data_IF_794897128761
#
_entry.id   IF_794897128761
#
_cell.length_a   1.000
_cell.length_b   1.000
_cell.length_c   1.000
_cell.angle_alpha   90.00
_cell.angle_beta   90.00
_cell.angle_gamma   90.00
#
_symmetry.space_group_name_H-M   'P 1'
#
loop_
_entity.id
_entity.type
_entity.pdbx_description
1 polymer ?
#
# COMPACT_ATOMS: atom_id res chain seq x y z
N UNK A 1 17.51 13.23 5.59
CA UNK A 1 16.71 12.16 5.98
C UNK A 1 15.65 11.62 4.54
N UNK A 2 15.33 12.23 3.58
CA UNK A 2 14.30 10.96 3.10
C UNK A 2 15.25 10.71 1.90
N UNK A 3 16.46 11.26 1.72
CA UNK A 3 17.60 10.15 1.01
C UNK A 3 17.90 8.99 1.73
N UNK A 4 18.13 9.13 3.02
CA UNK A 4 18.39 7.95 3.96
C UNK A 4 17.61 6.85 4.03
N UNK A 5 16.35 7.10 3.80
CA UNK A 5 14.65 6.22 3.57
C UNK A 5 14.80 5.57 1.82
N UNK A 6 14.63 6.19 1.17
CA UNK A 6 14.74 5.79 -0.02
C UNK A 6 16.10 6.44 -1.33
N UNK A 7 16.30 5.09 -1.56
CA UNK A 7 17.68 5.62 -2.76
C UNK A 7 17.00 5.61 -3.84
N UNK A 8 17.62 7.00 -4.73
CA UNK A 8 17.05 7.07 -5.92
C UNK A 8 17.05 5.89 -7.09
N UNK A 9 18.04 5.09 -6.47
CA UNK A 9 18.03 3.36 -7.60
C UNK A 9 16.32 2.73 -7.70
N UNK A 10 15.79 2.94 -6.24
CA UNK A 10 15.05 2.24 -6.02
C UNK A 10 13.34 3.10 -6.70
N UNK A 11 13.17 4.74 -6.95
CA UNK A 11 12.84 5.30 -7.25
C UNK A 11 12.25 4.97 -9.08
N UNK A 12 13.80 5.08 -9.34
CA UNK A 12 13.80 5.01 -10.75
C UNK A 12 13.74 3.66 -11.63
N UNK A 13 13.31 3.13 -10.84
CA UNK A 13 12.52 1.34 -11.44
C UNK A 13 11.41 1.60 -10.96
N UNK A 14 10.09 2.31 -10.86
CA UNK A 14 9.04 2.84 -10.90
C UNK A 14 8.54 2.96 -12.33
N UNK A 15 8.18 2.20 -13.01
CA UNK A 15 7.24 2.85 -14.20
C UNK A 15 6.51 4.36 -14.02
N UNK A 16 5.63 4.63 -13.20
CA UNK A 16 5.49 5.95 -12.95
C UNK A 16 6.41 6.54 -12.11
N UNK A 17 6.92 7.36 -12.89
CA UNK A 17 8.38 8.27 -12.60
C UNK A 17 8.25 9.07 -11.23
N UNK A 18 8.01 8.45 -10.13
CA UNK A 18 7.89 8.84 -8.38
C UNK A 18 9.20 9.13 -8.17
N UNK A 19 9.65 10.86 -8.20
CA UNK A 19 10.45 11.56 -7.50
C UNK A 19 10.11 11.68 -6.03
N UNK A 20 11.82 12.07 -5.51
CA UNK A 20 11.15 12.25 -4.15
C UNK A 20 10.81 13.73 -4.11
N UNK A 21 10.88 14.46 -3.92
CA UNK A 21 9.45 15.48 -4.70
C UNK A 21 8.36 14.82 -4.47
N UNK A 22 8.01 14.05 -5.25
CA UNK A 22 6.09 13.89 -5.47
C UNK A 22 6.55 12.79 -3.89
N UNK A 23 7.20 11.82 -3.71
CA UNK A 23 6.68 11.39 -2.35
C UNK A 23 6.58 12.21 -1.33
N UNK A 24 7.37 12.98 -1.11
CA UNK A 24 7.75 14.00 -0.26
C UNK A 24 6.16 14.96 -0.31
N UNK A 25 5.54 15.46 -1.12
CA UNK A 25 4.36 15.93 -1.14
C UNK A 25 3.25 15.32 -0.96
N UNK A 26 3.16 14.06 -1.54
CA UNK A 26 1.78 13.30 -1.43
C UNK A 26 1.93 12.77 -0.09
N UNK A 27 3.04 12.12 0.91
CA UNK A 27 3.38 11.33 1.79
C UNK A 27 3.50 12.58 3.21
N UNK A 28 4.21 12.94 3.08
CA UNK A 28 5.56 13.35 4.17
C UNK A 28 4.46 15.44 4.49
N UNK A 29 4.37 15.57 3.44
CA UNK A 29 3.68 17.10 3.29
C UNK A 29 2.29 16.99 2.89
N UNK A 30 1.18 15.78 2.89
CA UNK A 30 0.29 16.31 2.75
C UNK A 30 -0.93 16.76 3.62
N UNK A 31 -1.84 17.20 3.54
CA UNK A 31 -2.38 18.46 4.43
C UNK A 31 -3.60 18.01 4.87
N UNK A 32 -4.00 16.61 5.03
CA UNK A 32 -5.10 15.53 5.57
C UNK A 32 -4.90 14.52 6.46
N UNK A 33 -3.82 13.44 5.60
CA UNK A 33 -3.38 12.65 5.44
C UNK A 33 -2.22 12.34 6.19
N UNK A 34 -1.96 11.21 7.12
CA UNK A 34 -0.68 10.98 7.81
C UNK A 34 -0.66 9.48 7.18
N UNK A 35 1.06 9.30 7.03
CA UNK A 35 1.10 8.31 6.54
C UNK A 35 1.96 7.45 7.14
N UNK A 36 2.40 6.68 7.66
CA UNK A 36 3.67 5.43 7.85
C UNK A 36 4.28 4.84 6.86
N UNK A 37 5.39 5.23 6.70
CA UNK A 37 6.46 5.11 5.87
C UNK A 37 7.43 4.05 6.49
N UNK A 38 7.58 2.80 5.78
CA UNK A 38 8.09 1.65 6.08
C UNK A 38 9.23 1.11 5.64
N UNK A 39 10.43 1.21 6.10
CA UNK A 39 11.71 0.61 5.53
C UNK A 39 11.70 -0.89 5.19
N UNK A 40 11.94 -1.26 4.81
CA UNK A 40 11.94 -2.52 4.35
C UNK A 40 13.52 -3.65 3.99
N UNK A 41 14.16 -3.55 4.86
CA UNK A 41 15.26 -4.09 4.90
C UNK A 41 15.80 -5.40 4.95
N UNK A 42 17.09 -6.64 4.63
CA UNK A 42 17.13 -7.63 4.21
C UNK A 42 17.82 -7.60 5.81
N UNK A 43 18.83 -9.12 5.43
CA UNK A 43 19.37 -9.72 6.89
C UNK A 43 20.56 -8.60 6.86
N UNK A 44 21.31 -8.19 5.96
CA UNK A 44 22.64 -7.05 6.39
C UNK A 44 21.86 -5.68 6.23
N UNK A 45 20.75 -5.74 6.88
CA UNK A 45 20.61 -4.24 6.76
C UNK A 45 19.99 -3.08 5.85
N UNK A 46 20.27 -4.35 4.86
CA UNK A 46 20.39 -2.77 3.53
C UNK A 46 18.64 -3.08 2.88
N UNK A 47 18.30 -1.42 2.64
CA UNK A 47 16.92 -1.57 2.15
C UNK A 47 17.27 -1.61 0.38
N UNK A 48 15.96 -1.75 0.08
CA UNK A 48 15.92 -1.82 -1.08
C UNK A 48 14.38 -1.59 -1.62
N UNK A 49 13.20 -1.28 -0.89
CA UNK A 49 12.12 -1.28 -0.64
C UNK A 49 11.59 -0.51 0.24
N UNK A 50 10.62 0.05 0.44
CA UNK A 50 9.44 1.22 0.85
C UNK A 50 8.07 0.13 0.85
N UNK A 51 7.52 0.77 2.35
CA UNK A 51 5.81 0.63 2.60
C UNK A 51 5.34 1.38 3.00
N UNK A 52 4.19 2.04 2.15
CA UNK A 52 3.66 3.11 2.85
C UNK A 52 2.32 2.80 3.20
N UNK A 53 1.56 3.25 4.77
CA UNK A 53 0.99 2.70 4.96
C UNK A 53 -0.27 4.34 5.56
N UNK A 54 -1.42 3.64 5.84
CA UNK A 54 -2.40 4.78 6.42
C UNK A 54 -3.14 3.87 7.49
N UNK A 55 -3.42 4.58 8.21
CA UNK A 55 -4.80 4.39 9.36
C UNK A 55 -6.12 5.00 8.49
N UNK A 56 -6.82 4.16 9.09
CA UNK A 56 -8.46 4.85 8.51
C UNK A 56 -9.18 4.49 9.92
N UNK A 57 -10.33 5.28 10.40
CA UNK A 57 -10.93 4.97 11.90
C UNK A 57 -12.23 5.00 11.09
N UNK A 58 -12.94 4.48 11.60
CA UNK A 58 -14.50 4.01 11.44
C UNK A 58 -15.29 3.86 12.88
N UNK A 59 -15.57 4.88 13.58
CA UNK A 59 -15.87 4.57 15.24
C UNK A 59 -14.55 4.04 16.12
N UNK A 60 -15.30 2.94 16.21
CA UNK A 60 -14.45 2.38 17.76
C UNK A 60 -13.05 1.53 16.77
N UNK A 61 -13.43 0.88 15.48
CA UNK A 61 -12.53 0.42 14.92
C UNK A 61 -11.74 1.20 13.89
N UNK A 62 -10.59 0.63 14.36
CA UNK A 62 -9.19 0.43 13.15
C UNK A 62 -9.12 -0.25 12.17
N UNK A 63 -8.31 0.43 10.84
CA UNK A 63 -8.16 -0.78 10.06
C UNK A 63 -7.02 -0.09 9.21
N UNK A 64 -5.79 -0.56 8.98
CA UNK A 64 -4.85 -0.42 8.26
C UNK A 64 -4.77 -0.20 6.44
N UNK A 65 -4.49 0.47 5.96
CA UNK A 65 -3.93 0.13 4.54
C UNK A 65 -3.08 0.30 3.93
N UNK A 66 -2.42 -0.57 2.81
CA UNK A 66 -1.24 -0.25 2.07
C UNK A 66 -1.40 0.82 1.20
N UNK A 67 -0.71 1.33 1.32
CA UNK A 67 -1.56 2.98 0.19
C UNK A 67 -0.42 2.84 -1.45
N UNK A 68 0.88 2.31 -0.69
CA UNK A 68 1.89 2.12 -2.21
C UNK A 68 2.82 1.29 -1.56
N UNK A 69 3.98 1.06 -2.79
CA UNK A 69 5.21 0.29 -2.66
C UNK A 69 6.24 0.45 -3.68
N UNK A 70 7.20 0.74 -3.01
CA UNK A 70 8.24 0.78 -4.05
C UNK A 70 9.48 -0.02 -3.55
N UNK A 71 10.02 -0.63 -4.86
CA UNK A 71 10.99 -1.65 -4.55
C UNK A 71 10.94 -2.75 -5.15
N UNK A 72 11.32 -3.55 -4.96
CA UNK A 72 11.72 -4.86 -5.24
C UNK A 72 10.69 -5.54 -4.74
N UNK A 73 9.03 -6.13 -5.46
CA UNK A 73 8.08 -7.00 -5.15
C UNK A 73 8.36 -8.19 -4.59
N UNK A 74 9.47 -8.50 -4.64
CA UNK A 74 9.22 -10.21 -4.27
C UNK A 74 9.99 -9.58 -2.29
N UNK A 75 10.14 -8.62 -2.30
CA UNK A 75 10.13 -8.11 -0.99
C UNK A 75 8.40 -8.66 -0.07
N UNK A 76 7.92 -7.80 -0.50
CA UNK A 76 6.84 -7.78 -0.35
C UNK A 76 5.85 -9.13 -0.06
N UNK A 77 6.44 -10.37 -0.63
CA UNK A 77 6.03 -11.58 0.18
C UNK A 77 7.40 -12.32 1.34
N UNK A 78 8.01 -11.34 1.74
CA UNK A 78 9.05 -11.37 2.98
C UNK A 78 8.34 -11.18 4.10
N UNK A 79 7.26 -10.27 4.27
CA UNK A 79 7.11 -8.81 5.27
C UNK A 79 6.05 -9.89 6.11
N UNK A 80 5.56 -10.94 6.01
CA UNK A 80 4.55 -11.52 7.11
C UNK A 80 4.93 -11.27 8.36
N UNK A 81 5.73 -11.77 8.87
CA UNK A 81 5.74 -11.33 10.87
C UNK A 81 5.79 -9.87 10.64
N UNK A 82 6.15 -8.94 9.61
CA UNK A 82 6.12 -7.35 10.34
C UNK A 82 5.01 -7.08 9.56
N UNK A 83 4.45 -7.84 9.27
CA UNK A 83 2.95 -6.89 8.75
C UNK A 83 2.06 -7.92 9.97
N UNK A 84 1.88 -8.91 11.03
CA UNK A 84 1.50 -9.56 11.85
C UNK A 84 1.99 -8.41 13.03
N UNK A 85 3.08 -8.24 13.40
CA UNK A 85 3.76 -7.20 14.08
C UNK A 85 2.75 -5.81 14.40
N UNK A 86 3.19 -4.71 12.56
CA UNK A 86 2.30 -3.89 12.94
C UNK A 86 0.49 -3.87 13.11
N UNK A 87 -0.18 -5.31 12.46
CA UNK A 87 -1.35 -5.44 13.08
C UNK A 87 -1.70 -5.48 14.08
N UNK A 88 -1.01 -5.97 15.19
CA UNK A 88 -1.06 -6.55 16.46
C UNK A 88 -0.82 -4.86 17.23
N UNK A 89 0.55 -4.24 17.04
CA UNK A 89 0.90 -2.96 17.57
C UNK A 89 -0.20 -1.78 17.32
N UNK A 90 -0.03 -1.87 16.06
CA UNK A 90 -1.51 -0.50 15.62
C UNK A 90 -2.88 -1.28 16.43
N UNK A 91 -2.96 -1.89 16.79
CA UNK A 91 -4.38 -2.65 16.79
C UNK A 91 -5.71 -2.82 15.90
N UNK A 92 -4.69 -2.70 15.00
CA UNK A 92 -5.45 -3.38 13.56
C UNK A 92 -6.72 -4.51 13.40
N UNK A 93 -7.81 -4.46 13.00
CA UNK A 93 -8.88 -5.10 12.95
C UNK A 93 -8.77 -6.40 11.33
N UNK A 94 -7.70 -5.26 10.58
CA UNK A 94 -7.29 -5.93 9.49
C UNK A 94 -6.31 -5.11 8.58
N UNK A 95 -5.40 -5.56 7.74
CA UNK A 95 -4.77 -4.95 6.91
C UNK A 95 -5.17 -5.17 5.47
N UNK A 96 -5.66 -3.91 4.54
CA UNK A 96 -6.19 -3.93 3.25
C UNK A 96 -4.76 -3.79 2.20
N UNK A 97 -5.04 -4.02 0.86
CA UNK A 97 -4.35 -3.89 -0.57
C UNK A 97 -5.48 -3.71 -1.43
N UNK A 98 -5.41 -2.73 -2.25
CA UNK A 98 -5.89 -2.36 -3.22
C UNK A 98 -4.53 -2.13 -4.58
N UNK A 99 -4.52 -2.88 -5.59
CA UNK A 99 -3.02 -2.96 -6.34
C UNK A 99 -3.81 -3.29 -7.71
N UNK A 100 -3.12 -3.14 -8.80
CA UNK A 100 -2.45 -3.77 -9.97
C UNK A 100 -1.44 -4.02 -10.18
N UNK A 101 -1.62 -5.09 -11.18
CA UNK A 101 0.08 -5.83 -11.71
C UNK A 101 1.02 -6.13 -10.94
N UNK A 102 -0.04 -6.25 -9.66
CA UNK A 102 1.32 -7.55 -8.48
C UNK A 102 0.51 -8.46 -8.61
N UNK A 103 2.00 -9.82 -8.41
CA UNK A 103 1.29 -11.10 -8.70
C UNK A 103 0.64 -11.35 -7.17
N UNK A 104 -0.36 -12.12 -7.57
CA UNK A 104 -1.24 -12.51 -6.17
C UNK A 104 -0.56 -13.45 -5.53
N UNK A 105 0.61 -13.77 -5.98
CA UNK A 105 1.15 -15.05 -5.06
C UNK A 105 2.14 -14.18 -3.67
N UNK A 106 2.87 -13.17 -4.04
CA UNK A 106 3.41 -12.53 -3.34
C UNK A 106 2.34 -12.04 -2.34
N UNK A 107 0.94 -11.16 -2.58
CA UNK A 107 0.17 -11.05 -1.59
C UNK A 107 0.02 -12.48 -0.79
N UNK A 108 -0.22 -13.80 -1.15
CA UNK A 108 -0.82 -14.59 -0.85
C UNK A 108 0.70 -15.52 0.14
N UNK A 109 1.85 -15.18 -0.17
CA UNK A 109 3.31 -15.16 0.71
C UNK A 109 3.46 -14.04 1.65
N UNK A 110 2.84 -12.66 1.66
CA UNK A 110 2.51 -11.96 2.51
C UNK A 110 1.78 -12.03 3.82
N UNK A 111 0.86 -13.49 3.42
CA UNK A 111 -0.23 -13.39 4.28
C UNK A 111 -1.62 -13.00 4.39
N UNK A 112 -1.86 -12.28 2.81
CA UNK A 112 -3.17 -11.90 2.40
C UNK A 112 -4.44 -12.78 1.85
N UNK A 113 -5.44 -12.51 1.75
CA UNK A 113 -6.26 -13.48 1.60
C UNK A 113 -7.07 -12.61 0.25
N UNK A 114 -7.44 -12.79 -1.13
CA UNK A 114 -7.94 -12.22 -1.82
C UNK A 114 -8.99 -12.25 -1.53
N UNK A 115 -9.91 -11.09 -1.46
CA UNK A 115 -11.45 -10.87 -1.26
C UNK A 115 -12.09 -10.62 -2.69
N UNK A 116 -13.03 -11.65 -3.24
CA UNK A 116 -13.68 -11.08 -4.74
C UNK A 116 -15.00 -10.87 -4.33
N UNK A 117 -15.92 -10.45 -5.15
CA UNK A 117 -16.89 -9.78 -5.01
C UNK A 117 -17.75 -10.16 -4.43
N UNK A 118 -17.99 -11.70 -4.58
CA UNK A 118 -18.83 -12.93 -3.76
C UNK A 118 -17.91 -13.30 -2.40
N UNK A 119 -17.59 -12.72 -1.94
CA UNK A 119 -16.67 -13.10 -0.94
C UNK A 119 -17.20 -12.38 0.30
N UNK A 120 -17.52 -13.34 1.42
CA UNK A 120 -17.79 -13.52 2.61
C UNK A 120 -17.23 -12.39 3.54
N UNK A 121 -16.04 -12.30 3.56
CA UNK A 121 -15.23 -10.97 3.90
C UNK A 121 -15.46 -9.60 2.76
N UNK A 122 -16.33 -9.15 3.90
CA UNK A 122 -16.53 -7.31 2.85
C UNK A 122 -15.04 -6.44 3.65
N UNK A 123 -14.85 -5.83 2.67
CA UNK A 123 -14.00 -4.64 2.92
C UNK A 123 -14.51 -3.54 2.67
N UNK A 124 -14.98 -2.81 3.80
CA UNK A 124 -16.29 -1.37 3.32
C UNK A 124 -14.76 -0.41 2.85
N UNK A 125 -15.61 0.07 1.50
CA UNK A 125 -15.05 1.55 0.86
C UNK A 125 -15.41 2.55 1.78
N UNK A 126 -14.19 2.99 1.83
CA UNK A 126 -14.37 4.49 3.10
C UNK A 126 -14.65 5.55 1.99
N UNK A 127 -15.04 5.36 0.99
CA UNK A 127 -15.51 6.69 0.09
C UNK A 127 -17.08 6.93 0.35
N UNK A 128 -17.23 8.13 0.07
CA UNK A 128 -19.07 8.32 0.12
C UNK A 128 -19.71 8.26 -1.12
N UNK A 129 -20.36 7.96 -1.13
CA UNK A 129 -21.01 7.50 0.00
C UNK A 129 -20.69 5.84 0.74
N UNK A 130 -20.89 5.77 1.54
CA UNK A 130 -20.08 4.57 2.47
C UNK A 130 -20.88 3.48 2.11
N UNK A 131 -20.26 2.42 1.03
CA UNK A 131 -20.51 1.32 0.79
C UNK A 131 -20.03 0.07 1.41
N UNK A 132 -21.30 -0.85 2.07
CA UNK A 132 -20.88 -1.77 3.01
C UNK A 132 -20.65 -3.23 1.51
N UNK A 133 -20.09 -3.12 0.96
CA UNK A 133 -19.90 -4.10 -0.10
C UNK A 133 -18.64 -4.33 -0.84
N UNK A 134 -18.20 -5.23 -1.08
CA UNK A 134 -16.94 -5.42 -2.26
C UNK A 134 -17.65 -4.73 -3.40
N UNK A 135 -16.39 -3.61 -3.88
CA UNK A 135 -16.62 -3.28 -5.00
C UNK A 135 -15.58 -3.91 -5.84
N UNK A 136 -15.77 -3.17 -7.12
CA UNK A 136 -14.63 -3.34 -8.47
C UNK A 136 -13.92 -2.06 -8.84
N UNK A 137 -12.94 -1.42 -8.63
CA UNK A 137 -12.09 -0.78 -8.90
C UNK A 137 -11.91 -1.00 -10.50
N UNK A 138 -11.90 0.17 -11.19
CA UNK A 138 -11.97 0.06 -12.37
C UNK A 138 -10.63 1.26 -13.00
N UNK A 139 -9.90 0.46 -13.91
CA UNK A 139 -8.56 1.64 -14.19
C UNK A 139 -8.44 1.07 -15.66
N UNK A 140 -7.45 2.06 -16.59
CA UNK A 140 -7.46 2.51 -17.36
C UNK A 140 -5.77 1.26 -17.63
N UNK A 141 -5.63 -0.01 -18.46
CA UNK A 141 -4.37 -0.17 -18.35
C UNK A 141 -3.68 0.17 -19.56
N UNK A 142 -2.44 0.80 -19.29
CA UNK A 142 -1.84 1.01 -20.33
C UNK A 142 -1.40 0.26 -21.75
N UNK A 143 -1.27 -1.01 -20.83
CA UNK A 143 -0.60 -2.21 -21.59
C UNK A 143 0.81 -2.15 -21.41
N UNK A 144 1.32 -1.38 -20.80
CA UNK A 144 2.67 -1.55 -20.60
C UNK A 144 3.63 -2.45 -19.52
N UNK A 145 4.29 -3.63 -19.66
CA UNK A 145 5.15 -4.60 -19.16
C UNK A 145 5.67 -3.76 -18.02
N UNK A 146 5.16 -4.36 -16.86
CA UNK A 146 5.48 -4.48 -15.44
C UNK A 146 4.68 -3.08 -14.77
N UNK A 147 4.06 -2.85 -15.64
CA UNK A 147 2.89 -1.31 -15.17
C UNK A 147 2.16 -1.59 -13.65
N UNK A 148 2.62 -1.18 -12.57
CA UNK A 148 1.57 -1.41 -11.21
C UNK A 148 0.92 -0.37 -11.03
N UNK A 149 -0.16 -0.36 -10.03
CA UNK A 149 -0.39 0.90 -9.61
C UNK A 149 -1.43 0.17 -8.01
N UNK A 150 -0.97 1.48 -7.03
CA UNK A 150 -1.80 1.06 -5.69
C UNK A 150 -2.36 1.99 -5.69
N UNK A 151 -3.13 1.89 -4.34
CA UNK A 151 -4.22 2.66 -3.82
C UNK A 151 -3.74 4.46 -4.07
N UNK A 152 -2.79 4.65 -3.39
CA UNK A 152 -1.89 5.98 -3.97
C UNK A 152 -1.43 6.55 -5.13
N UNK A 153 -1.87 5.58 -6.41
CA UNK A 153 -1.69 6.30 -7.33
C UNK A 153 -2.97 6.45 -8.20
N UNK A 154 -4.30 6.51 -7.90
CA UNK A 154 -5.44 6.84 -7.74
C UNK A 154 -6.28 7.75 -7.08
N UNK A 155 -7.16 8.12 -7.26
CA UNK A 155 -8.22 9.03 -6.59
C UNK A 155 -8.95 8.56 -5.31
N UNK A 156 -8.42 6.75 -5.39
CA UNK A 156 -9.19 6.53 -3.74
C UNK A 156 -8.45 6.60 -2.84
N UNK A 157 -7.25 7.51 -3.09
CA UNK A 157 -6.49 7.86 -1.90
C UNK A 157 -6.25 9.35 -1.91
N UNK A 158 -7.86 10.13 -1.84
CA UNK A 158 -7.74 11.94 -2.27
C UNK A 158 -9.26 12.07 -0.81
N UNK A 159 -9.14 12.83 0.00
CA UNK A 159 -9.88 13.50 0.89
C UNK A 159 -10.90 13.85 -0.05
N UNK A 160 -12.28 13.29 0.26
CA UNK A 160 -12.97 13.75 0.04
C UNK A 160 -13.70 15.35 0.39
#
# INVERSE_FOLDING_TARGET
EMKEIISEEVLANCIMSKDYAYIRKRYFDHPVYQYDIWKIVNETGKSNSILITREERAEDRKVGKIIDFYGDLHDLGKITCSLDCLIKEKQYEYLDVYSFGVPVQLYEQAGFIRCDMDSENIIPNYFHPFEQRNVTLRLMDPRIEGFRLFLGDGDQDRPC
#
